data_IF_605747639381
#
_entry.id   IF_605747639381
#
_cell.length_a   1.000
_cell.length_b   1.000
_cell.length_c   1.000
_cell.angle_alpha   90.00
_cell.angle_beta   90.00
_cell.angle_gamma   90.00
#
_symmetry.space_group_name_H-M   'P 1'
#
loop_
_entity.id
_entity.type
_entity.pdbx_description
1 polymer ?
#
# COMPACT_ATOMS: atom_id res chain seq x y z
N UNK A 1 14.91 -21.73 -16.29
CA UNK A 1 14.77 -20.34 -16.27
C UNK A 1 13.42 -19.99 -17.22
N UNK A 2 12.45 -20.15 -16.18
CA UNK A 2 11.38 -19.60 -16.95
C UNK A 2 10.99 -18.42 -16.75
N UNK A 3 10.57 -17.67 -18.27
CA UNK A 3 10.30 -16.47 -18.04
C UNK A 3 9.07 -16.44 -17.96
N UNK A 4 8.30 -16.36 -16.92
CA UNK A 4 7.24 -16.03 -15.95
C UNK A 4 7.01 -14.63 -17.17
N UNK A 5 5.56 -14.58 -17.46
CA UNK A 5 5.11 -13.04 -17.65
C UNK A 5 5.20 -12.07 -17.43
N UNK A 6 5.94 -10.55 -17.55
CA UNK A 6 6.73 -9.68 -17.08
C UNK A 6 5.98 -8.62 -16.73
N UNK A 7 5.41 -9.38 -15.66
CA UNK A 7 4.42 -8.30 -14.72
C UNK A 7 5.93 -6.97 -14.88
N UNK A 8 5.95 -6.03 -15.21
CA UNK A 8 6.71 -4.91 -14.19
C UNK A 8 7.22 -5.04 -12.93
N UNK A 9 8.12 -4.67 -12.13
CA UNK A 9 8.41 -4.41 -10.45
C UNK A 9 7.12 -4.24 -10.17
N UNK A 10 6.87 -4.78 -9.12
CA UNK A 10 5.65 -3.87 -8.17
C UNK A 10 6.00 -3.48 -7.20
N UNK A 11 5.24 -3.06 -6.86
CA UNK A 11 5.30 -2.22 -4.87
C UNK A 11 3.85 -1.69 -4.67
N UNK A 12 3.66 -2.87 -3.14
CA UNK A 12 2.62 -2.48 -2.30
C UNK A 12 3.03 -1.29 -1.62
N UNK A 13 1.97 -0.55 -2.06
CA UNK A 13 1.84 1.15 -1.12
C UNK A 13 0.81 0.76 -0.45
N UNK A 14 0.59 0.87 0.98
CA UNK A 14 0.02 0.88 1.75
C UNK A 14 -0.89 2.59 2.03
N UNK A 15 -1.72 2.18 1.86
CA UNK A 15 -2.93 3.12 1.97
C UNK A 15 -2.88 3.74 3.27
N UNK A 16 -2.70 4.31 4.01
CA UNK A 16 -2.41 5.27 4.93
C UNK A 16 -2.71 6.27 5.61
N UNK A 17 -2.81 7.03 6.25
CA UNK A 17 -3.06 8.72 6.84
C UNK A 17 -1.73 9.42 6.15
N UNK A 18 -0.53 8.70 6.42
CA UNK A 18 0.63 9.18 6.35
C UNK A 18 1.18 9.46 4.79
N UNK A 19 0.46 9.08 3.69
CA UNK A 19 0.36 8.91 2.55
C UNK A 19 0.52 10.09 1.54
N UNK A 20 1.13 10.61 0.92
CA UNK A 20 1.06 12.13 -0.05
C UNK A 20 2.16 11.48 -1.41
N UNK A 21 1.59 13.12 -2.53
CA UNK A 21 2.25 12.65 -3.58
C UNK A 21 3.26 13.25 -3.59
N UNK A 22 4.77 13.48 -4.03
CA UNK A 22 5.50 14.44 -4.85
C UNK A 22 5.59 14.81 -5.92
N UNK A 23 6.27 15.63 -6.64
CA UNK A 23 6.81 15.69 -7.52
C UNK A 23 7.49 14.76 -8.29
N UNK A 24 7.55 14.72 -9.58
CA UNK A 24 8.40 13.74 -10.56
C UNK A 24 7.83 12.22 -10.22
N UNK A 25 6.56 11.68 -10.20
CA UNK A 25 6.30 10.60 -9.85
C UNK A 25 6.24 9.59 -9.00
N UNK A 26 6.14 10.71 -7.83
CA UNK A 26 6.63 9.94 -6.59
C UNK A 26 5.52 9.84 -5.27
N UNK A 27 5.59 9.39 -4.87
CA UNK A 27 4.34 8.87 -3.40
C UNK A 27 5.30 8.77 -2.38
N UNK A 28 5.06 9.40 -1.01
CA UNK A 28 5.64 9.23 -0.11
C UNK A 28 4.82 8.54 1.03
N UNK A 29 5.69 8.15 1.78
CA UNK A 29 4.80 7.49 2.92
C UNK A 29 5.52 8.14 4.34
N UNK A 30 4.76 8.35 5.09
CA UNK A 30 5.77 8.76 6.13
C UNK A 30 7.21 10.05 5.73
N UNK A 31 7.76 9.78 6.50
CA UNK A 31 9.34 10.66 6.38
C UNK A 31 10.29 9.84 5.95
N UNK A 32 10.52 8.22 5.61
CA UNK A 32 11.35 6.94 5.07
C UNK A 32 11.34 6.86 3.95
N UNK A 33 9.85 6.46 3.56
CA UNK A 33 9.73 6.06 2.16
C UNK A 33 9.00 6.42 1.31
N UNK A 34 9.78 6.44 0.12
CA UNK A 34 9.52 7.04 -1.47
C UNK A 34 9.75 6.35 -2.32
N UNK A 35 8.45 6.20 -2.68
CA UNK A 35 8.09 5.60 -4.14
C UNK A 35 8.03 5.84 -5.48
N UNK A 36 8.73 5.38 -6.62
CA UNK A 36 8.80 5.97 -7.97
C UNK A 36 7.93 5.08 -8.54
N UNK A 37 6.36 5.70 -9.21
CA UNK A 37 5.48 4.79 -10.13
C UNK A 37 5.26 4.86 -11.14
N UNK A 38 5.65 4.21 -12.42
CA UNK A 38 5.25 3.82 -13.83
C UNK A 38 3.82 4.30 -13.77
N UNK A 39 3.76 5.96 -14.34
CA UNK A 39 2.07 6.14 -14.43
C UNK A 39 1.75 4.81 -15.77
N UNK A 40 2.49 4.64 -16.49
CA UNK A 40 2.04 4.37 -18.36
C UNK A 40 2.10 2.52 -17.84
N UNK A 41 2.63 2.18 -16.49
CA UNK A 41 2.92 0.87 -15.91
C UNK A 41 1.72 -0.25 -15.90
N UNK A 42 1.78 -1.54 -16.25
CA UNK A 42 0.86 -2.41 -15.78
C UNK A 42 1.12 -2.61 -14.30
N UNK A 43 -0.05 -1.63 -13.78
CA UNK A 43 -0.90 -1.93 -12.04
C UNK A 43 -1.61 -3.25 -12.03
N UNK A 44 -1.03 -4.49 -11.17
CA UNK A 44 -2.13 -5.04 -10.76
C UNK A 44 -3.32 -4.46 -9.85
N UNK A 45 -3.40 -3.69 -9.07
CA UNK A 45 -4.83 -3.04 -8.63
C UNK A 45 -4.89 -1.91 -10.04
N UNK A 46 -6.45 -2.05 -10.02
CA UNK A 46 -6.92 -0.98 -11.02
C UNK A 46 -7.78 -0.95 -10.22
N UNK A 47 -8.43 0.97 -11.35
CA UNK A 47 -9.79 1.48 -10.99
C UNK A 47 -10.35 1.28 -12.41
N UNK A 48 -11.64 0.83 -12.59
CA UNK A 48 -12.56 1.33 -13.49
C UNK A 48 -13.93 2.05 -12.65
N UNK A 49 -15.08 2.03 -14.18
CA UNK A 49 -16.39 2.42 -13.52
C UNK A 49 -16.89 1.87 -12.17
N UNK A 50 -16.44 0.57 -11.87
CA UNK A 50 -16.61 0.12 -10.59
C UNK A 50 -16.08 0.39 -9.37
N UNK A 51 -15.36 0.91 -9.34
CA UNK A 51 -14.43 1.49 -8.02
C UNK A 51 -12.86 0.63 -8.27
N UNK A 52 -12.16 0.75 -7.13
CA UNK A 52 -10.77 0.05 -7.16
C UNK A 52 -11.11 -1.63 -7.03
N UNK A 53 -10.20 -2.29 -7.44
CA UNK A 53 -9.85 -3.72 -7.42
C UNK A 53 -8.83 -4.09 -7.51
N UNK A 54 -8.90 -4.75 -6.88
CA UNK A 54 -7.64 -5.62 -6.36
C UNK A 54 -6.57 -5.36 -5.44
N UNK A 55 -7.37 -5.16 -4.05
CA UNK A 55 -6.54 -4.23 -3.07
C UNK A 55 -5.66 -5.77 -2.43
N UNK A 56 -4.85 -5.26 -2.57
CA UNK A 56 -4.00 -6.40 -1.62
C UNK A 56 -4.11 -5.85 0.49
N UNK A 57 -4.04 -7.12 0.88
CA UNK A 57 -4.15 -7.08 2.39
C UNK A 57 -3.26 -7.84 3.05
N UNK A 58 -2.50 -7.24 4.11
CA UNK A 58 -1.31 -8.02 4.67
C UNK A 58 -1.02 -7.73 5.59
N UNK A 59 -1.46 -9.47 6.37
CA UNK A 59 -2.20 -9.87 7.62
C UNK A 59 -0.52 -9.92 8.51
N UNK A 60 -0.38 -9.68 9.75
CA UNK A 60 0.45 -9.99 10.66
C UNK A 60 1.51 -8.59 10.85
N UNK A 61 0.82 -7.57 10.22
CA UNK A 61 1.46 -6.19 9.84
C UNK A 61 0.82 -5.02 10.54
N UNK A 62 1.73 -3.85 10.37
CA UNK A 62 1.24 -2.73 11.29
C UNK A 62 2.08 -1.64 10.49
N UNK A 63 1.55 -0.87 10.26
CA UNK A 63 2.07 0.86 9.75
C UNK A 63 3.07 1.55 10.73
N UNK A 64 4.32 1.85 10.64
CA UNK A 64 4.61 2.83 11.37
C UNK A 64 4.58 4.28 11.06
N UNK A 65 3.72 5.09 10.99
CA UNK A 65 3.47 6.20 10.48
C UNK A 65 4.47 7.31 10.77
N UNK A 66 5.00 7.27 11.51
CA UNK A 66 6.38 8.41 11.14
C UNK A 66 6.96 7.57 10.22
N UNK A 67 7.51 6.85 9.64
CA UNK A 67 8.23 6.09 8.79
C UNK A 67 7.82 6.10 7.50
N UNK A 68 6.55 4.95 7.43
CA UNK A 68 6.10 5.04 6.71
C UNK A 68 6.14 3.07 6.19
N UNK A 69 6.92 2.91 7.01
CA UNK A 69 7.56 1.39 6.63
C UNK A 69 6.45 0.12 7.40
N UNK A 70 6.35 -0.92 7.39
CA UNK A 70 5.24 -1.77 7.50
C UNK A 70 6.69 -2.70 8.46
N UNK A 71 5.71 -3.01 9.60
CA UNK A 71 6.24 -3.55 10.59
C UNK A 71 5.18 -4.80 11.11
N UNK A 72 6.42 -6.42 10.90
CA UNK A 72 5.41 -7.34 11.19
C UNK A 72 5.40 -7.41 13.00
N UNK A 73 4.29 -7.31 13.31
CA UNK A 73 3.35 -7.40 14.62
C UNK A 73 3.33 -9.06 15.45
N UNK A 74 3.03 -9.83 14.31
CA UNK A 74 2.60 -11.02 14.50
C UNK A 74 1.57 -11.76 15.25
N UNK A 75 0.56 -10.37 14.90
CA UNK A 75 -0.83 -10.50 15.38
C UNK A 75 -1.64 -10.80 14.51
N UNK A 76 -2.03 -12.35 14.14
CA UNK A 76 -3.05 -12.49 12.97
C UNK A 76 -4.08 -11.57 12.92
N UNK A 77 -4.56 -10.32 13.31
CA UNK A 77 -5.82 -9.53 13.74
C UNK A 77 -5.46 -8.18 13.08
N UNK A 78 -3.97 -8.18 13.10
CA UNK A 78 -3.61 -6.61 12.35
C UNK A 78 -3.46 -7.32 11.21
N UNK A 79 -3.48 -6.13 10.56
CA UNK A 79 -3.25 -5.75 8.82
C UNK A 79 -3.10 -4.72 8.65
N UNK A 80 -2.93 -4.63 7.75
CA UNK A 80 -2.83 -3.18 6.45
C UNK A 80 -2.85 -3.80 4.89
N UNK A 81 -3.67 -2.77 4.34
CA UNK A 81 -4.38 -2.54 3.60
C UNK A 81 -3.74 -1.70 2.40
N UNK A 82 -3.35 -2.28 1.25
CA UNK A 82 -2.90 -1.28 0.30
C UNK A 82 -3.12 -1.67 -1.19
N UNK A 83 -2.11 -1.33 -2.22
CA UNK A 83 -2.74 -1.51 -3.78
C UNK A 83 -0.87 -1.84 -4.50
N UNK A 84 -1.38 -2.77 -5.44
CA UNK A 84 0.30 -3.08 -6.09
C UNK A 84 0.04 -2.47 -7.25
N UNK A 85 1.21 -1.40 -7.44
CA UNK A 85 1.38 -0.47 -8.65
C UNK A 85 2.90 -0.81 -9.41
N UNK A 86 2.91 -1.13 -10.54
CA UNK A 86 4.05 -0.64 -11.08
C UNK A 86 4.95 0.33 -10.64
N UNK A 87 6.07 0.24 -10.12
CA UNK A 87 6.91 1.05 -9.45
C UNK A 87 8.28 0.53 -9.26
N UNK A 88 9.08 1.21 -8.29
CA UNK A 88 10.10 1.08 -7.12
C UNK A 88 10.05 1.82 -5.91
N UNK A 89 10.98 1.14 -4.91
CA UNK A 89 11.23 2.06 -3.82
C UNK A 89 12.40 2.45 -4.06
N UNK A 90 12.64 3.83 -4.32
CA UNK A 90 13.74 4.93 -4.23
C UNK A 90 14.31 5.09 -2.63
N UNK A 91 13.57 5.30 -1.74
CA UNK A 91 13.73 5.22 -0.23
C UNK A 91 13.31 4.46 0.68
N UNK A 92 14.04 4.12 1.90
CA UNK A 92 13.35 3.53 2.83
C UNK A 92 13.63 1.73 2.44
N UNK A 93 13.82 1.00 3.84
CA UNK A 93 13.98 -0.47 3.63
C UNK A 93 12.87 -1.23 3.35
N UNK A 94 13.62 -2.16 2.26
CA UNK A 94 12.31 -2.81 1.24
C UNK A 94 12.74 -4.36 1.61
N UNK A 95 11.98 -5.28 1.70
CA UNK A 95 11.49 -6.81 1.09
C UNK A 95 11.11 -7.08 -0.22
N UNK A 96 11.77 -7.90 -1.17
CA UNK A 96 10.97 -8.39 -2.43
C UNK A 96 10.86 -9.68 -1.98
N UNK A 97 9.39 -9.90 -2.61
CA UNK A 97 8.48 -11.43 -2.73
C UNK A 97 9.13 -11.49 -4.32
N UNK A 98 9.48 -12.78 -4.95
CA UNK A 98 9.89 -12.87 -5.96
C UNK A 98 8.96 -14.01 -5.92
N UNK A 99 7.72 -13.95 -7.52
CA UNK A 99 6.89 -15.51 -7.84
C UNK A 99 6.13 -16.22 -7.65
N UNK A 100 5.35 -15.44 -6.07
CA UNK A 100 4.57 -15.75 -5.51
C UNK A 100 3.07 -15.98 -6.21
N UNK A 101 2.36 -16.96 -6.62
CA UNK A 101 1.04 -17.35 -7.48
C UNK A 101 0.06 -16.33 -6.62
N UNK A 102 -0.75 -15.84 -7.74
CA UNK A 102 -1.89 -14.76 -7.39
C UNK A 102 -2.57 -15.19 -6.26
N UNK A 103 -3.33 -16.35 -6.39
CA UNK A 103 -4.05 -16.87 -5.47
C UNK A 103 -3.95 -17.28 -3.56
N UNK A 104 -2.27 -16.94 -4.14
CA UNK A 104 -1.87 -17.16 -2.58
C UNK A 104 -1.66 -15.75 -1.72
N UNK A 105 -1.90 -14.85 -2.30
CA UNK A 105 -2.37 -13.66 -2.34
C UNK A 105 -3.70 -13.34 -1.26
N UNK A 106 -3.69 -12.57 -0.54
CA UNK A 106 -5.13 -12.03 0.04
C UNK A 106 -5.22 -10.91 -0.31
N UNK A 107 -5.99 -11.21 -2.23
CA UNK A 107 -6.49 -9.85 -2.80
C UNK A 107 -8.12 -9.34 -2.59
N UNK A 108 -8.87 -8.10 -1.66
CA UNK A 108 -10.01 -7.99 -1.88
C UNK A 108 -10.79 -7.22 -3.06
N UNK A 109 -11.95 -7.52 -3.58
CA UNK A 109 -12.33 -6.92 -4.72
C UNK A 109 -11.38 -7.40 -6.04
N UNK A 110 -11.43 -8.29 -6.09
CA UNK A 110 -10.82 -9.15 -7.34
C UNK A 110 -11.01 -9.48 -8.49
N UNK A 111 -10.27 -8.75 -9.35
CA UNK A 111 -10.43 -8.53 -10.78
C UNK A 111 -9.26 -9.70 -11.43
N UNK A 112 -9.18 -9.75 -12.62
CA UNK A 112 -8.97 -10.45 -13.07
C UNK A 112 -7.06 -10.45 -13.16
N UNK A 113 -6.37 -11.26 -12.38
CA UNK A 113 -5.15 -11.35 -11.62
C UNK A 113 -4.41 -12.97 -11.58
N UNK A 114 -3.79 -13.11 -12.72
CA UNK A 114 -3.47 -14.07 -13.07
C UNK A 114 -2.03 -14.16 -12.78
N UNK A 115 -1.16 -15.70 -12.73
CA UNK A 115 0.18 -15.79 -12.63
C UNK A 115 1.22 -15.68 -11.22
N UNK A 116 2.09 -15.67 -11.75
CA UNK A 116 2.99 -15.23 -10.13
C UNK A 116 3.19 -13.49 -10.28
N UNK A 117 3.28 -12.95 -8.91
CA UNK A 117 3.24 -12.01 -9.18
C UNK A 117 4.98 -11.40 -8.29
N UNK A 118 5.48 -10.42 -8.81
CA UNK A 118 6.87 -9.86 -8.23
C UNK A 118 6.44 -8.60 -7.48
N UNK A 119 6.79 -8.13 -5.91
CA UNK A 119 6.61 -7.24 -5.41
C UNK A 119 7.35 -6.84 -4.36
N UNK A 120 7.67 -5.64 -3.94
CA UNK A 120 8.74 -5.25 -3.29
C UNK A 120 7.58 -4.30 -1.86
N UNK A 121 7.98 -4.95 -0.63
CA UNK A 121 7.33 -4.20 0.66
C UNK A 121 7.89 -3.18 1.13
N UNK A 122 7.98 -1.74 1.46
CA UNK A 122 8.18 -0.98 2.42
C UNK A 122 8.45 -1.30 4.01
N UNK A 123 9.59 -2.45 4.51
CA UNK A 123 9.34 -2.57 5.88
C UNK A 123 10.76 -2.71 6.61
N UNK A 124 10.11 -2.21 7.51
CA UNK A 124 11.36 -1.37 8.59
C UNK A 124 12.47 -2.79 9.58
N UNK A 125 13.75 -2.63 8.40
CA UNK A 125 14.58 -3.39 8.34
C UNK A 125 15.58 -2.61 9.26
N UNK A 126 16.29 -3.62 10.34
CA UNK A 126 17.37 -3.63 10.49
C UNK A 126 18.85 -3.95 10.39
N UNK A 127 19.85 -3.56 9.80
CA UNK A 127 20.82 -3.79 8.98
C UNK A 127 21.73 -4.97 8.86
N UNK A 128 21.36 -6.08 10.30
CA UNK A 128 22.16 -6.74 10.22
C UNK A 128 21.00 -8.16 9.69
N UNK A 129 20.69 -8.47 8.58
CA UNK A 129 19.73 -9.65 8.03
C UNK A 129 19.07 -10.31 9.58
N UNK A 130 19.13 -9.48 10.55
CA UNK A 130 17.92 -10.40 11.76
C UNK A 130 17.44 -9.17 12.15
N UNK A 131 15.50 -9.77 11.86
CA UNK A 131 14.74 -9.37 12.12
C UNK A 131 14.38 -9.26 13.50
N UNK A 132 14.78 -7.99 14.31
CA UNK A 132 14.27 -7.51 15.69
C UNK A 132 13.31 -6.44 15.68
N UNK A 133 12.53 -7.36 15.63
CA UNK A 133 11.03 -6.12 16.72
C UNK A 133 11.02 -6.07 18.05
N UNK A 134 11.00 -5.02 18.70
CA UNK A 134 10.78 -4.90 19.96
C UNK A 134 9.17 -3.87 19.84
N UNK A 135 8.68 -5.21 20.65
CA UNK A 135 7.34 -4.37 20.45
C UNK A 135 6.61 -4.67 21.75
N UNK A 136 7.61 -4.40 23.38
CA UNK A 136 7.88 -4.51 24.46
C UNK A 136 6.64 -3.45 25.20
N UNK A 137 6.85 -1.85 24.97
CA UNK A 137 6.72 -0.96 25.01
C UNK A 137 5.93 -0.30 23.55
N UNK A 138 5.32 -1.07 22.77
CA UNK A 138 4.39 -0.96 21.59
C UNK A 138 2.92 -1.69 21.78
N UNK A 139 2.08 -0.47 21.02
CA UNK A 139 0.81 -1.25 21.03
C UNK A 139 0.86 -0.67 19.52
N UNK A 140 -0.82 -1.91 18.73
CA UNK A 140 -1.01 -1.54 16.89
C UNK A 140 -2.58 -1.15 18.04
N UNK A 141 -2.96 -0.19 16.64
CA UNK A 141 -4.04 0.40 17.04
C UNK A 141 -4.77 0.31 15.47
N UNK A 142 -6.51 0.19 15.57
CA UNK A 142 -6.91 0.49 14.32
C UNK A 142 -7.44 2.05 13.72
N UNK A 143 -6.69 2.00 12.72
CA UNK A 143 -7.10 3.09 11.75
C UNK A 143 -7.82 2.86 10.61
N UNK A 144 -9.19 4.11 10.96
CA UNK A 144 -10.14 4.24 9.37
C UNK A 144 -9.26 5.24 8.95
N UNK A 145 -9.49 5.64 7.90
CA UNK A 145 -9.46 6.92 6.84
C UNK A 145 -11.06 7.82 7.19
N UNK A 146 -10.55 9.11 7.15
CA UNK A 146 -11.70 9.89 7.44
C UNK A 146 -12.11 10.52 5.46
N UNK A 147 -13.48 10.93 5.81
CA UNK A 147 -13.58 11.23 4.19
C UNK A 147 -12.69 12.36 3.53
N UNK A 148 -12.16 13.40 4.43
CA UNK A 148 -11.56 14.12 3.91
C UNK A 148 -9.74 13.33 3.31
N UNK A 149 -9.75 13.19 4.35
CA UNK A 149 -8.15 11.87 3.95
C UNK A 149 -8.75 11.41 3.02
N UNK A 150 -9.62 10.47 2.41
CA UNK A 150 -9.77 9.81 1.65
C UNK A 150 -10.10 10.54 0.15
N UNK A 151 -10.84 12.03 0.27
CA UNK A 151 -10.65 12.51 -1.40
C UNK A 151 -9.07 12.83 -1.24
N UNK A 152 -8.08 13.70 0.02
CA UNK A 152 -6.93 14.15 -0.66
C UNK A 152 -6.27 12.68 -1.24
N UNK A 153 -6.21 11.60 -0.46
CA UNK A 153 -5.65 10.45 -0.87
C UNK A 153 -6.02 10.18 -2.53
N UNK A 154 -7.72 10.16 -2.90
CA UNK A 154 -7.76 10.05 -4.23
C UNK A 154 -7.65 11.27 -5.05
N UNK A 155 -7.31 12.24 -4.87
CA UNK A 155 -7.11 13.45 -5.89
C UNK A 155 -5.86 13.52 -5.88
N UNK A 156 -4.52 13.30 -5.07
CA UNK A 156 -3.45 13.46 -4.83
C UNK A 156 -2.84 12.47 -5.19
N UNK A 157 -2.97 11.41 -4.96
CA UNK A 157 -2.37 10.04 -5.19
C UNK A 157 -2.82 9.09 -6.11
N UNK A 158 -4.15 8.57 -5.84
CA UNK A 158 -4.88 7.76 -7.24
C UNK A 158 -4.97 8.41 -8.19
N UNK A 159 -5.51 9.56 -8.51
CA UNK A 159 -5.27 10.19 -9.56
C UNK A 159 -4.34 10.55 -10.59
N UNK A 160 -2.73 10.34 -9.90
CA UNK A 160 -1.65 10.65 -10.45
C UNK A 160 -1.55 9.37 -10.98
N UNK A 161 -1.47 8.38 -10.42
CA UNK A 161 -1.39 7.08 -10.58
C UNK A 161 -2.18 6.49 -11.83
N UNK A 162 -3.13 6.59 -11.57
CA UNK A 162 -4.14 5.97 -12.37
C UNK A 162 -4.45 7.59 -13.56
N UNK A 163 -4.15 8.23 -13.61
CA UNK A 163 -4.39 9.48 -14.22
C UNK A 163 -5.33 9.28 -15.69
N UNK A 164 -4.85 8.64 -16.80
CA UNK A 164 -5.28 8.58 -17.69
C UNK A 164 -6.91 7.74 -17.47
N UNK A 165 -7.24 6.63 -16.90
CA UNK A 165 -8.87 6.60 -16.21
C UNK A 165 -9.32 7.55 -15.50
N UNK A 166 -8.31 8.02 -14.02
CA UNK A 166 -8.91 9.20 -13.52
C UNK A 166 -9.89 10.31 -13.99
N UNK A 167 -9.27 10.70 -15.06
CA UNK A 167 -9.54 11.79 -16.44
C UNK A 167 -10.85 11.18 -16.61
N UNK A 168 -11.19 10.29 -17.12
CA UNK A 168 -12.35 9.62 -17.89
C UNK A 168 -13.35 9.62 -16.67
N UNK A 169 -12.71 9.35 -15.63
CA UNK A 169 -14.09 9.28 -14.65
C UNK A 169 -15.27 10.38 -14.88
N UNK A 170 -16.45 10.28 -14.48
CA UNK A 170 -17.46 11.01 -14.54
C UNK A 170 -17.24 11.59 -12.66
N UNK A 171 -18.15 12.28 -12.58
CA UNK A 171 -18.54 12.91 -10.83
C UNK A 171 -18.94 11.88 -10.31
N UNK A 172 -20.21 10.50 -10.23
CA UNK A 172 -20.92 10.03 -9.72
C UNK A 172 -19.38 9.22 -9.10
N UNK A 173 -18.65 8.44 -10.43
CA UNK A 173 -17.69 7.14 -10.38
C UNK A 173 -16.77 7.93 -9.16
N UNK A 174 -16.04 9.14 -9.84
CA UNK A 174 -15.31 9.78 -8.67
C UNK A 174 -15.44 9.57 -6.74
N UNK A 175 -17.08 10.07 -6.83
CA UNK A 175 -17.57 10.07 -5.50
C UNK A 175 -17.61 8.56 -4.97
N UNK A 176 -17.81 7.81 -6.05
CA UNK A 176 -17.73 6.60 -5.47
C UNK A 176 -15.92 6.07 -4.98
N UNK A 177 -15.19 6.00 -6.21
CA UNK A 177 -13.95 6.35 -5.53
C UNK A 177 -13.69 6.76 -4.16
N UNK A 178 -14.19 7.99 -3.63
CA UNK A 178 -13.73 8.88 -2.66
C UNK A 178 -14.60 7.75 -1.28
N UNK A 179 -15.55 7.12 -1.48
CA UNK A 179 -16.47 6.44 0.06
C UNK A 179 -16.17 4.76 -0.54
N UNK A 180 -15.26 4.27 -1.57
CA UNK A 180 -14.37 2.95 -1.44
C UNK A 180 -12.76 3.37 -0.81
N UNK A 181 -12.59 3.99 -0.76
CA UNK A 181 -11.30 4.72 -0.33
C UNK A 181 -10.98 4.61 1.34
N UNK A 182 -12.42 5.47 1.38
CA UNK A 182 -12.98 5.78 3.19
C UNK A 182 -13.40 4.39 3.70
N UNK A 183 -14.21 3.55 2.74
CA UNK A 183 -14.42 2.38 3.80
C UNK A 183 -13.91 1.19 3.77
N UNK A 184 -12.46 1.07 2.52
CA UNK A 184 -11.96 -0.28 2.75
C UNK A 184 -10.69 -0.25 3.06
N UNK A 185 -9.99 1.20 3.15
CA UNK A 185 -8.86 1.26 3.46
C UNK A 185 -8.45 1.83 5.55
N UNK A 186 -8.52 0.46 5.70
CA UNK A 186 -8.37 0.81 7.18
C UNK A 186 -6.98 -0.16 7.51
N UNK A 187 -6.44 0.07 8.52
CA UNK A 187 -5.46 -0.73 9.07
C UNK A 187 -5.02 -0.42 10.28
N UNK A 188 -3.96 -1.05 10.81
CA UNK A 188 -3.53 -1.09 11.89
C UNK A 188 -1.83 -0.49 11.77
N UNK A 189 -2.04 0.70 12.82
CA UNK A 189 -0.84 1.44 12.87
C UNK A 189 0.02 1.00 14.26
N UNK A 190 1.42 1.11 14.30
CA UNK A 190 1.88 0.87 15.90
C UNK A 190 2.21 2.07 16.64
N UNK A 191 2.20 2.18 17.74
CA UNK A 191 2.23 3.42 19.01
C UNK A 191 2.74 3.22 19.90
N UNK A 192 3.72 4.06 20.43
CA UNK A 192 4.51 3.83 21.44
C UNK A 192 3.73 4.07 22.57
N UNK A 193 3.92 3.05 23.69
CA UNK A 193 2.54 3.40 25.17
C UNK A 193 3.48 4.54 25.18
N UNK A 194 2.72 5.57 25.59
CA UNK A 194 3.21 7.09 26.95
C UNK A 194 3.96 6.44 27.86
N UNK A 195 5.18 6.12 28.35
CA UNK A 195 5.26 6.13 29.70
C UNK A 195 4.50 6.89 30.47
N UNK A 196 3.65 6.83 31.22
CA UNK A 196 2.91 7.71 32.62
C UNK A 196 4.31 8.41 33.23
N UNK A 197 4.24 9.64 33.52
CA UNK A 197 5.55 10.48 34.02
C UNK A 197 5.28 9.16 35.43
#
# INVERSE_FOLDING_TARGET
MTSGAGWEEQVFLPITNSISSEDNNQIKIGSSVSIEYNQNGQHVSQIDDKGLHNILVLTGYAIDESTGELVPTFDPCDYVKGILISGKILKGNHFKIIGIPSNKLYIIRKKDVHGNITFSLPIKNFNTGTYQVDLRDKVTSFVSLDRDVAKTIVDNVLAKIYAKIYNSLNKEQKDKLYRDVEEIFNYYSIKSLKSNP
#
